data_IF_956410943509
#
_entry.id   IF_956410943509
#
_cell.length_a   1.000
_cell.length_b   1.000
_cell.length_c   1.000
_cell.angle_alpha   90.00
_cell.angle_beta   90.00
_cell.angle_gamma   90.00
#
_symmetry.space_group_name_H-M   'P 1'
#
loop_
_entity.id
_entity.type
_entity.pdbx_description
1 polymer ?
#
# COMPACT_ATOMS: atom_id res chain seq x y z
N UNK A 1 14.06 11.87 7.73
CA UNK A 1 13.46 11.28 6.93
C UNK A 1 13.85 11.91 5.38
N UNK A 2 13.65 10.96 4.64
CA UNK A 2 14.62 11.61 3.39
C UNK A 2 13.67 11.62 2.17
N UNK A 3 12.14 11.43 2.09
CA UNK A 3 11.29 11.44 1.38
C UNK A 3 9.99 12.26 2.42
N UNK A 4 9.11 12.63 1.87
CA UNK A 4 7.56 13.34 2.79
C UNK A 4 6.45 13.55 1.60
N UNK A 5 5.77 12.27 1.33
CA UNK A 5 5.21 12.53 -0.13
C UNK A 5 3.70 13.29 0.58
N UNK A 6 3.18 13.73 -0.43
CA UNK A 6 1.20 14.30 -0.15
C UNK A 6 0.21 12.82 -0.93
N UNK A 7 1.18 12.01 -1.56
CA UNK A 7 0.15 11.08 -2.63
C UNK A 7 1.31 10.18 -2.07
N UNK A 8 0.54 8.64 -2.60
CA UNK A 8 1.37 7.29 -2.48
C UNK A 8 0.79 6.15 -3.04
N UNK A 9 1.14 5.43 -3.81
CA UNK A 9 0.59 4.48 -4.76
C UNK A 9 1.27 3.22 -4.39
N UNK A 10 0.84 1.81 -4.22
CA UNK A 10 0.92 0.60 -4.35
C UNK A 10 0.38 -0.04 -5.39
N UNK A 11 1.36 0.28 -6.50
CA UNK A 11 0.32 -0.02 -8.13
C UNK A 11 0.24 -1.93 -7.69
N UNK A 12 1.19 -2.33 -7.47
CA UNK A 12 1.16 -3.85 -7.31
C UNK A 12 1.98 -4.73 -6.19
N UNK A 13 1.07 -5.94 -6.07
CA UNK A 13 2.08 -6.86 -4.98
C UNK A 13 1.82 -8.30 -5.62
N UNK A 14 3.01 -8.51 -5.89
CA UNK A 14 3.48 -9.87 -6.70
C UNK A 14 4.54 -10.61 -5.86
N UNK A 15 4.75 -12.21 -6.11
CA UNK A 15 5.53 -12.96 -5.58
C UNK A 15 6.61 -12.52 -6.01
N UNK A 16 7.86 -11.32 -5.82
CA UNK A 16 9.25 -11.61 -6.30
C UNK A 16 9.95 -10.63 -5.00
N UNK A 17 11.14 -11.25 -5.69
CA UNK A 17 12.41 -11.01 -4.56
C UNK A 17 12.41 -11.84 -2.99
N UNK A 18 11.55 -12.66 -3.04
CA UNK A 18 11.31 -13.70 -1.69
C UNK A 18 12.17 -14.11 -1.20
N UNK A 19 13.78 -14.32 -1.68
CA UNK A 19 14.88 -14.51 -1.18
C UNK A 19 15.75 -13.30 -0.08
N UNK A 20 14.80 -12.38 -0.47
CA UNK A 20 15.01 -11.04 0.59
C UNK A 20 13.92 -10.60 1.58
N UNK A 21 12.26 -11.07 1.11
CA UNK A 21 11.47 -11.08 1.52
C UNK A 21 11.21 -11.99 2.55
N UNK A 22 10.92 -13.14 2.60
CA UNK A 22 10.90 -14.35 2.87
C UNK A 22 9.71 -14.86 2.40
N UNK A 23 8.65 -14.27 2.43
CA UNK A 23 7.24 -14.78 1.59
C UNK A 23 6.81 -13.61 0.98
N UNK A 24 5.35 -13.77 0.09
CA UNK A 24 4.57 -12.58 -0.35
C UNK A 24 3.68 -12.14 0.88
N UNK A 25 4.00 -12.08 2.07
CA UNK A 25 3.59 -11.72 3.47
C UNK A 25 4.76 -10.59 3.71
N UNK A 26 5.83 -10.87 3.61
CA UNK A 26 7.04 -10.26 3.37
C UNK A 26 7.05 -8.96 2.50
N UNK A 27 6.70 -9.04 1.23
CA UNK A 27 6.58 -7.99 0.62
C UNK A 27 5.28 -7.22 0.30
N UNK A 28 4.54 -7.32 1.03
CA UNK A 28 3.08 -7.09 1.48
C UNK A 28 3.23 -5.97 2.24
N UNK A 29 4.22 -6.02 3.45
CA UNK A 29 5.00 -5.09 4.55
C UNK A 29 5.58 -4.53 4.31
N UNK A 30 6.82 -4.97 3.17
CA UNK A 30 8.08 -4.09 2.99
C UNK A 30 7.36 -2.54 1.80
N UNK A 31 6.08 -3.14 0.60
CA UNK A 31 5.32 -2.31 -0.35
C UNK A 31 4.55 -1.01 0.14
N UNK A 32 3.97 -1.90 1.48
CA UNK A 32 2.95 -0.70 2.61
C UNK A 32 3.85 0.32 3.32
N UNK A 33 5.24 -0.02 3.76
CA UNK A 33 5.94 0.77 4.43
C UNK A 33 5.65 2.45 3.94
N UNK A 34 5.71 2.25 2.28
CA UNK A 34 5.84 3.50 1.58
C UNK A 34 4.24 4.60 2.33
N UNK A 35 3.46 4.04 2.65
CA UNK A 35 2.39 5.29 3.24
C UNK A 35 2.88 5.52 4.70
N UNK A 36 3.67 5.08 5.26
CA UNK A 36 4.32 5.40 6.69
C UNK A 36 5.04 6.83 5.92
N UNK A 37 5.23 7.07 5.33
CA UNK A 37 6.00 8.32 4.62
C UNK A 37 4.76 9.56 4.54
N UNK A 38 3.51 9.37 4.39
CA UNK A 38 2.43 9.95 4.01
C UNK A 38 2.07 10.78 5.57
N UNK A 39 2.12 12.11 5.91
CA UNK A 39 1.47 12.43 6.96
C UNK A 39 -0.33 12.42 7.06
N UNK A 40 -0.55 13.15 8.38
CA UNK A 40 -1.86 12.95 8.61
C UNK A 40 -2.97 13.40 7.73
N UNK A 41 -3.98 13.14 6.91
CA UNK A 41 -4.39 13.33 5.62
C UNK A 41 -4.16 13.43 4.26
N UNK A 42 -2.82 12.79 4.40
CA UNK A 42 -1.91 12.55 3.24
C UNK A 42 -2.90 11.44 2.61
N UNK A 43 -2.89 11.13 0.95
CA UNK A 43 -3.45 10.54 0.23
C UNK A 43 -2.84 9.03 -0.23
N UNK A 44 -3.58 8.10 0.25
CA UNK A 44 -3.21 6.32 -0.61
C UNK A 44 -3.61 5.92 -1.21
N UNK A 45 -3.31 5.69 -2.75
CA UNK A 45 -3.70 5.11 -3.58
C UNK A 45 -4.27 3.25 -3.81
N UNK A 46 -4.72 2.76 -3.45
CA UNK A 46 -4.77 1.78 -3.02
C UNK A 46 -5.31 0.55 -4.56
N UNK A 47 -4.50 -0.49 -4.72
CA UNK A 47 -5.06 -1.46 -5.61
C UNK A 47 -5.97 -2.47 -4.76
N UNK A 48 -7.14 -2.43 -5.25
CA UNK A 48 -7.75 -3.82 -4.32
C UNK A 48 -7.63 -4.43 -4.97
N UNK A 49 -6.96 -4.94 -6.03
CA UNK A 49 -7.09 -6.72 -6.52
C UNK A 49 -5.34 -6.79 -6.01
N UNK A 50 -4.57 -5.91 -5.33
CA UNK A 50 -3.41 -6.11 -4.81
C UNK A 50 -3.70 -6.82 -3.26
N UNK A 51 -3.46 -8.29 -2.98
CA UNK A 51 -3.38 -8.91 -1.77
C UNK A 51 -2.72 -7.98 -0.18
N UNK A 52 -2.57 -6.73 -0.45
CA UNK A 52 -2.39 -6.14 0.40
C UNK A 52 -3.03 -5.37 1.79
N UNK A 53 -4.44 -4.97 1.29
CA UNK A 53 -5.35 -3.68 1.76
C UNK A 53 -5.22 -4.19 3.28
N UNK A 54 -5.70 -5.44 3.68
CA UNK A 54 -6.03 -5.61 5.07
C UNK A 54 -4.88 -5.27 5.92
N UNK A 55 -3.45 -5.41 5.37
CA UNK A 55 -2.35 -5.67 6.28
C UNK A 55 -1.81 -3.96 6.42
N UNK A 56 -2.49 -3.15 5.70
CA UNK A 56 -2.16 -1.76 5.94
C UNK A 56 -3.26 -0.81 6.29
N UNK A 57 -4.48 -1.47 6.86
CA UNK A 57 -5.17 -0.70 7.35
C UNK A 57 -5.05 -0.01 8.74
N UNK A 58 -4.23 -0.51 9.49
CA UNK A 58 -3.78 0.61 10.86
C UNK A 58 -2.73 1.74 10.18
N UNK A 59 -1.87 1.22 9.36
CA UNK A 59 -0.97 2.83 8.50
C UNK A 59 -1.91 3.44 7.75
N UNK A 60 -3.07 3.27 7.39
CA UNK A 60 -3.84 3.90 6.82
C UNK A 60 -5.28 5.05 7.46
N UNK A 61 -4.94 4.26 8.73
CA UNK A 61 -6.32 5.10 9.31
C UNK A 61 -6.49 6.59 9.84
N UNK A 62 -5.45 7.22 9.70
CA UNK A 62 -5.26 8.61 9.60
C UNK A 62 -5.41 9.61 8.26
N UNK A 63 -5.37 8.65 6.69
CA UNK A 63 -5.22 8.95 5.95
C UNK A 63 -6.76 8.83 5.16
N UNK A 64 -6.19 10.05 3.67
CA UNK A 64 -7.42 10.03 2.54
C UNK A 64 -7.22 8.60 1.87
N UNK A 65 -7.70 7.84 2.13
CA UNK A 65 -7.58 6.39 0.67
C UNK A 65 -8.62 6.79 -0.37
N UNK A 66 -7.76 5.81 -1.38
CA UNK A 66 -8.98 6.31 -2.68
C UNK A 66 -8.05 4.65 -3.26
N UNK A 67 -9.07 3.90 -3.78
CA UNK A 67 -9.03 2.86 -4.62
C UNK A 67 -9.44 2.58 -5.88
N UNK A 68 -8.74 1.84 -6.10
CA UNK A 68 -9.15 1.01 -7.64
C UNK A 68 -8.79 -0.33 -7.69
N UNK A 69 -9.31 -0.76 -8.90
CA UNK A 69 -9.37 -1.77 -8.92
C UNK A 69 -10.40 -2.15 -10.63
N UNK A 70 -9.48 -3.37 -10.99
CA UNK A 70 -10.30 -4.18 -12.60
C UNK A 70 -11.37 -5.00 -12.58
N UNK A 71 -11.59 -5.28 -11.11
CA UNK A 71 -12.05 -6.20 -10.81
C UNK A 71 -13.64 -6.24 -9.94
N UNK A 72 -13.75 -4.98 -9.47
CA UNK A 72 -14.35 -4.01 -8.50
C UNK A 72 -15.07 -2.66 -9.45
N UNK A 73 -16.03 -2.72 -9.94
CA UNK A 73 -16.60 -1.88 -10.25
C UNK A 73 -17.14 -0.50 -9.04
N UNK A 74 -17.34 -0.61 -8.11
CA UNK A 74 -17.25 0.13 -6.91
C UNK A 74 -16.46 0.93 -6.36
N UNK A 75 -15.06 0.44 -6.95
CA UNK A 75 -13.21 0.58 -6.46
C UNK A 75 -13.39 2.21 -6.40
#
# INVERSE_FOLDING_TARGET
>A
QLVKPVIALVNNVAAAHLEGFGSIEGVKQAKGEIYQGLQAGGIAIVNLDSNGDALWQSVLADKKVITFSHNNSQA
#
